data_IF_394415655148
#
_entry.id   IF_394415655148
#
_cell.length_a   1.000
_cell.length_b   1.000
_cell.length_c   1.000
_cell.angle_alpha   90.00
_cell.angle_beta   90.00
_cell.angle_gamma   90.00
#
_symmetry.space_group_name_H-M   'P 1'
#
loop_
_entity.id
_entity.type
_entity.pdbx_description
1 polymer ?
#
# COMPACT_ATOMS: atom_id res chain seq x y z
N UNK A 1 -21.87 4.83 14.25
CA UNK A 1 -20.58 5.86 13.25
C UNK A 1 -21.57 6.50 12.05
N UNK A 2 -20.91 7.88 12.00
CA UNK A 2 -21.62 9.41 11.57
C UNK A 2 -22.25 8.68 9.60
N UNK A 3 -21.75 7.55 9.13
CA UNK A 3 -21.52 7.28 7.47
C UNK A 3 -22.12 6.30 7.31
N UNK A 4 -22.97 5.67 8.27
CA UNK A 4 -23.57 4.18 8.49
C UNK A 4 -23.00 2.65 7.76
N UNK A 5 -21.28 2.85 7.94
CA UNK A 5 -20.78 1.77 7.43
C UNK A 5 -20.75 0.84 8.89
N UNK A 6 -20.19 -0.87 8.59
CA UNK A 6 -19.79 -1.00 9.53
C UNK A 6 -18.37 -1.06 9.96
N UNK A 7 -17.67 -1.01 9.80
CA UNK A 7 -16.19 -0.10 9.93
C UNK A 7 -15.97 1.21 9.16
N UNK A 8 -15.48 2.30 9.85
CA UNK A 8 -15.12 3.71 9.81
C UNK A 8 -13.95 3.46 8.63
N UNK A 9 -13.97 3.86 7.46
CA UNK A 9 -12.50 3.78 6.37
C UNK A 9 -11.14 4.85 6.86
N UNK A 10 -11.46 5.65 7.40
CA UNK A 10 -10.50 6.86 8.28
C UNK A 10 -10.26 5.81 9.35
N UNK A 11 -10.56 5.50 9.54
CA UNK A 11 -10.29 4.19 11.35
C UNK A 11 -9.34 3.26 10.68
N UNK A 12 -10.13 2.86 10.10
CA UNK A 12 -9.05 1.40 9.27
C UNK A 12 -7.68 1.66 8.61
N UNK A 13 -7.92 2.93 7.67
CA UNK A 13 -6.40 2.96 7.19
C UNK A 13 -5.82 3.74 8.02
N UNK A 14 -6.35 4.98 9.29
CA UNK A 14 -5.05 5.10 9.98
C UNK A 14 -4.63 4.20 11.29
N UNK A 15 -5.80 2.71 11.45
CA UNK A 15 -4.66 2.03 12.16
C UNK A 15 -3.79 1.05 11.46
N UNK A 16 -3.93 0.96 10.15
CA UNK A 16 -3.42 0.11 9.12
C UNK A 16 -2.17 0.74 9.16
N UNK A 17 -2.33 2.25 8.14
CA UNK A 17 -0.94 3.19 8.74
C UNK A 17 0.02 3.11 9.83
N UNK A 18 -0.62 3.25 11.17
CA UNK A 18 0.14 3.17 12.13
C UNK A 18 0.62 1.91 12.30
N UNK A 19 0.72 0.50 11.93
CA UNK A 19 1.35 -1.13 12.16
C UNK A 19 2.46 -0.22 10.84
N UNK A 20 2.21 0.08 9.64
CA UNK A 20 3.21 -0.03 8.70
C UNK A 20 4.41 1.50 8.99
N UNK A 21 4.28 2.26 10.18
CA UNK A 21 4.71 3.49 10.14
C UNK A 21 6.25 2.96 10.88
N UNK A 22 5.94 2.17 11.60
CA UNK A 22 7.75 1.46 12.55
C UNK A 22 8.58 0.97 11.56
N UNK A 23 8.02 0.50 9.97
CA UNK A 23 8.87 -0.40 9.31
C UNK A 23 9.22 0.66 8.04
N UNK A 24 8.87 2.00 8.50
CA UNK A 24 9.64 2.85 7.49
C UNK A 24 11.40 3.26 7.78
N UNK A 25 11.60 3.09 7.09
CA UNK A 25 13.12 3.45 7.26
C UNK A 25 13.94 3.90 6.16
N UNK A 26 15.31 4.96 6.19
CA UNK A 26 16.15 5.27 5.12
C UNK A 26 16.35 4.08 3.91
N UNK A 27 15.95 2.96 4.29
CA UNK A 27 16.48 1.66 3.15
C UNK A 27 14.82 0.64 3.66
N UNK A 28 14.53 0.50 2.33
CA UNK A 28 13.51 -0.32 2.67
C UNK A 28 13.82 -1.75 1.73
N UNK A 29 13.81 -3.15 1.96
CA UNK A 29 14.15 -4.25 1.03
C UNK A 29 12.89 -4.94 1.70
N UNK A 30 13.04 -5.76 0.30
CA UNK A 30 11.37 -7.08 0.33
C UNK A 30 11.42 -6.80 -0.59
N UNK A 31 10.27 -8.09 -0.64
CA UNK A 31 10.01 -8.59 -2.35
C UNK A 31 9.65 -8.01 -3.15
N UNK A 32 10.28 -8.00 -4.40
CA UNK A 32 9.98 -6.68 -5.86
C UNK A 32 9.66 -7.66 -6.52
N UNK A 33 8.84 -7.17 -8.06
CA UNK A 33 7.92 -6.59 -7.92
C UNK A 33 6.48 -7.26 -7.70
N UNK A 34 5.74 -6.27 -6.15
CA UNK A 34 4.25 -6.49 -6.48
C UNK A 34 3.73 -5.42 -6.71
N UNK A 35 4.48 -4.26 -6.93
CA UNK A 35 3.64 -3.02 -7.97
C UNK A 35 3.98 -2.24 -8.54
N UNK A 36 3.61 -1.20 -9.29
CA UNK A 36 4.34 0.14 -9.45
C UNK A 36 3.36 1.53 -9.82
N UNK A 37 3.91 2.22 -8.75
CA UNK A 37 3.43 3.75 -8.92
C UNK A 37 4.08 4.59 -10.14
N UNK A 38 2.72 4.88 -10.44
CA UNK A 38 2.68 6.36 -11.79
C UNK A 38 2.13 7.60 -10.96
N UNK A 39 2.82 8.46 -11.10
CA UNK A 39 2.23 9.83 -10.27
C UNK A 39 1.63 10.49 -11.71
N UNK A 40 0.92 11.53 -11.45
CA UNK A 40 0.37 12.64 -12.16
C UNK A 40 0.71 14.00 -12.62
N UNK A 41 1.67 14.25 -11.59
CA UNK A 41 2.76 15.64 -11.68
C UNK A 41 3.87 15.60 -13.09
N UNK A 42 3.48 16.19 -13.23
CA UNK A 42 4.85 16.40 -15.18
C UNK A 42 4.15 16.03 -16.23
N UNK A 43 3.62 15.52 -16.46
CA UNK A 43 2.53 15.04 -17.69
C UNK A 43 2.67 15.77 -18.75
N UNK A 44 3.42 15.11 -19.85
CA UNK A 44 3.56 13.72 -20.41
C UNK A 44 4.71 13.43 -19.11
N UNK A 45 5.69 13.71 -18.80
CA UNK A 45 6.55 12.82 -18.13
C UNK A 45 6.64 13.39 -16.41
N UNK A 46 6.07 12.11 -16.57
CA UNK A 46 5.73 11.69 -14.82
C UNK A 46 6.60 11.16 -13.89
N UNK A 47 6.80 11.12 -12.83
CA UNK A 47 7.08 10.31 -12.02
C UNK A 47 6.75 9.03 -11.89
N UNK A 48 8.05 8.00 -12.03
CA UNK A 48 7.07 6.58 -11.46
C UNK A 48 8.06 5.88 -10.30
N UNK A 49 7.92 4.71 -9.82
CA UNK A 49 8.38 4.21 -9.41
C UNK A 49 8.06 2.66 -9.04
N UNK A 50 8.80 1.78 -8.45
CA UNK A 50 8.59 0.25 -7.28
C UNK A 50 7.53 0.86 -6.38
N UNK A 51 6.81 -0.29 -6.06
CA UNK A 51 6.46 -0.12 -4.67
C UNK A 51 6.38 -1.70 -4.13
N UNK A 52 7.46 -1.66 -2.86
CA UNK A 52 7.61 -2.57 -2.09
C UNK A 52 7.66 -2.65 -1.05
N UNK A 53 7.23 -3.52 -0.40
CA UNK A 53 6.85 -3.79 0.94
C UNK A 53 7.69 -4.20 2.14
N UNK A 54 7.90 -3.85 3.11
CA UNK A 54 8.60 -3.77 3.89
C UNK A 54 9.07 -5.54 4.99
N UNK A 55 8.87 -6.33 3.74
CA UNK A 55 9.23 -7.98 4.30
C UNK A 55 9.47 -8.99 2.90
N UNK A 56 9.70 -10.17 3.30
CA UNK A 56 10.44 -10.88 2.39
C UNK A 56 9.55 -12.37 2.21
N UNK A 57 8.91 -12.30 0.97
CA UNK A 57 8.32 -13.52 0.57
C UNK A 57 7.25 -13.61 -0.16
N UNK A 58 6.34 -14.23 -0.14
CA UNK A 58 5.07 -14.11 -1.56
C UNK A 58 3.83 -12.95 -1.30
N UNK A 59 4.65 -12.23 -1.96
CA UNK A 59 3.68 -10.67 -2.35
C UNK A 59 2.67 -10.26 -3.13
N UNK A 60 2.69 -11.20 -4.29
CA UNK A 60 2.39 -11.00 -5.03
C UNK A 60 0.13 -11.01 -5.36
N UNK A 61 -0.20 -10.86 -3.83
CA UNK A 61 -1.34 -10.41 -3.75
C UNK A 61 -1.81 -9.12 -3.56
N UNK A 62 0.10 -8.32 -2.78
CA UNK A 62 -0.72 -7.09 -2.49
C UNK A 62 -1.10 -5.93 -3.59
N UNK A 63 -1.10 -6.17 -5.04
CA UNK A 63 -1.24 -5.22 -5.97
C UNK A 63 -2.28 -6.09 -7.01
N UNK A 64 -2.83 -7.37 -6.30
CA UNK A 64 -3.68 -8.61 -7.01
C UNK A 64 -4.74 -7.93 -7.02
N UNK A 65 -5.30 -6.77 -7.28
CA UNK A 65 -6.81 -6.53 -6.91
C UNK A 65 -8.12 -7.67 -7.73
N UNK A 66 -7.63 -8.34 -8.69
CA UNK A 66 -8.68 -9.27 -9.23
C UNK A 66 -9.03 -10.25 -7.87
N UNK A 67 -7.71 -10.48 -7.40
CA UNK A 67 -8.01 -11.75 -6.65
C UNK A 67 -8.71 -11.02 -4.86
N UNK A 68 -8.60 -9.94 -4.81
CA UNK A 68 -9.38 -9.46 -3.52
C UNK A 68 -10.85 -9.55 -2.64
N UNK A 69 -11.69 -9.77 -4.37
CA UNK A 69 -13.45 -10.29 -3.87
C UNK A 69 -13.59 -10.72 -3.14
N UNK A 70 -14.18 -11.32 -1.68
CA UNK A 70 -14.37 -11.69 -0.86
C UNK A 70 -13.27 -11.73 0.45
N UNK A 71 -12.17 -10.91 -0.10
CA UNK A 71 -11.43 -10.31 1.21
C UNK A 71 -12.04 -9.50 1.79
N UNK A 72 -12.16 -9.21 3.52
CA UNK A 72 -11.82 -8.06 4.20
C UNK A 72 -11.25 -7.13 3.95
N UNK A 73 -12.13 -6.21 3.72
CA UNK A 73 -11.55 -4.57 3.60
C UNK A 73 -10.13 -4.42 4.54
N UNK A 74 -10.21 -4.70 5.91
CA UNK A 74 -8.86 -4.78 6.53
C UNK A 74 -7.88 -5.36 5.80
N UNK A 75 -7.77 -6.39 5.43
CA UNK A 75 -7.05 -6.74 4.96
C UNK A 75 -6.21 -5.95 3.30
N UNK A 76 -7.42 -6.06 2.77
CA UNK A 76 -7.01 -5.27 1.68
C UNK A 76 -6.14 -3.63 1.75
N UNK A 77 -7.10 -3.20 2.69
CA UNK A 77 -5.72 -1.76 3.46
C UNK A 77 -4.85 -2.20 4.25
N UNK A 78 -4.42 -3.29 4.63
CA UNK A 78 -2.99 -3.48 4.76
C UNK A 78 -2.35 -4.06 4.00
N UNK A 79 -3.18 -4.93 2.81
CA UNK A 79 -1.47 -5.07 1.19
C UNK A 79 -1.30 -3.62 0.91
N UNK A 80 -2.20 -2.71 0.54
CA UNK A 80 -1.89 -1.92 0.27
C UNK A 80 -1.15 -0.79 0.71
N UNK A 81 -0.96 -0.56 2.21
CA UNK A 81 -0.48 0.34 3.04
C UNK A 81 0.70 0.20 3.26
N UNK A 82 1.17 -1.65 3.13
CA UNK A 82 2.67 -1.80 3.03
C UNK A 82 3.20 -2.15 1.56
N UNK A 83 2.57 -1.44 0.97
CA UNK A 83 3.48 -0.96 -0.64
C UNK A 83 4.13 0.34 -0.57
N UNK A 84 5.26 0.39 -0.48
CA UNK A 84 6.25 1.78 0.05
C UNK A 84 6.70 1.77 -1.22
N UNK A 85 6.83 2.90 -1.35
CA UNK A 85 7.92 3.98 -2.37
C UNK A 85 9.03 4.96 -1.71
N UNK A 86 9.89 4.77 -2.25
CA UNK A 86 11.17 5.78 -2.15
C UNK A 86 10.77 7.26 -3.02
N UNK A 87 10.33 8.26 -2.48
CA UNK A 87 10.58 9.79 -2.79
C UNK A 87 11.73 10.31 -3.58
N UNK A 88 12.23 10.33 -4.36
CA UNK A 88 13.08 11.05 -4.42
C UNK A 88 13.44 12.62 -4.72
N UNK A 89 14.06 13.25 -3.78
CA UNK A 89 13.70 14.63 -4.17
C UNK A 89 14.66 15.02 -4.47
#
# INVERSE_FOLDING_TARGET
MLCGKEKCPIVVKFYSFLKVKPLLDKRVEGSSPPGVFVGRFGYPNVYVGPLVPPETGDTSLYDFPEKWFGLPIDSIVDFRMKLIRGNFK
#
